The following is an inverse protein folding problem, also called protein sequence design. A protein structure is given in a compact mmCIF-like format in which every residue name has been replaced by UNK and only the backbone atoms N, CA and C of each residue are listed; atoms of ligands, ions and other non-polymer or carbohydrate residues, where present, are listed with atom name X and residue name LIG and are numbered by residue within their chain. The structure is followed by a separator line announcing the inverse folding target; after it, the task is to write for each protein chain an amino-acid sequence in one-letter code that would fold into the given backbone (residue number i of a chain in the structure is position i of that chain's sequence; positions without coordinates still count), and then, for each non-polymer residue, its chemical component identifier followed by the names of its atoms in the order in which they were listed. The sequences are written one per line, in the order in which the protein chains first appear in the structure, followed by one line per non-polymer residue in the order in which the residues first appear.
data_IF_339932253992
#
_entry.id   IF_339932253992
#
_cell.length_a   1.000
_cell.length_b   1.000
_cell.length_c   1.000
_cell.angle_alpha   90.00
_cell.angle_beta   90.00
_cell.angle_gamma   90.00
#
_symmetry.space_group_name_H-M   'P 1'
#
loop_
_entity.id
_entity.type
_entity.pdbx_description
1 polymer ?
#
# COMPACT_ATOMS: atom_id res chain seq x y z
N UNK A 1 0.66 -23.19 -3.01
CA UNK A 1 1.34 -22.31 -2.09
C UNK A 1 0.11 -21.17 -1.62
N UNK A 2 -0.07 -20.93 -0.35
CA UNK A 2 -0.63 -20.22 0.49
C UNK A 2 -0.18 -18.35 0.35
N UNK A 3 -0.55 -17.51 -0.46
CA UNK A 3 -0.10 -16.24 -0.52
C UNK A 3 -0.22 -15.37 0.71
N UNK A 4 0.90 -14.22 0.78
CA UNK A 4 0.71 -13.74 1.61
C UNK A 4 0.06 -12.47 1.70
N UNK A 5 -0.32 -11.70 2.22
CA UNK A 5 -0.97 -10.57 2.29
C UNK A 5 -0.55 -9.12 2.94
N UNK A 6 -1.10 -7.96 2.62
CA UNK A 6 -0.91 -7.08 3.33
C UNK A 6 -2.21 -5.94 3.00
N UNK A 7 -2.76 -5.38 4.31
CA UNK A 7 -3.93 -4.97 3.95
C UNK A 7 -3.47 -3.33 4.22
N UNK A 8 -4.22 -2.55 3.87
CA UNK A 8 -4.26 -1.01 4.12
C UNK A 8 -5.44 -0.01 4.49
N UNK A 9 -5.59 0.80 5.08
CA UNK A 9 -6.64 1.78 5.15
C UNK A 9 -6.19 3.16 4.66
N UNK A 10 -6.55 3.81 3.84
CA UNK A 10 -6.02 5.10 3.13
C UNK A 10 -7.53 5.93 3.89
N UNK A 11 -6.88 7.22 4.01
CA UNK A 11 -7.60 8.77 3.93
C UNK A 11 -7.60 9.52 3.42
N UNK A 12 -7.84 10.24 2.15
CA UNK A 12 -7.41 11.45 1.35
C UNK A 12 -8.26 12.62 2.29
N UNK A 13 -7.52 13.41 3.21
CA UNK A 13 -8.15 14.12 4.25
C UNK A 13 -7.87 15.90 4.27
N UNK A 14 -9.28 16.26 4.54
CA UNK A 14 -8.63 18.15 5.08
C UNK A 14 -8.63 17.90 6.64
N UNK A 15 -7.26 18.79 7.15
CA UNK A 15 -6.74 18.99 8.37
C UNK A 15 -6.85 19.90 8.72
N UNK A 16 -6.28 20.59 10.04
CA UNK A 16 -6.05 21.88 10.47
C UNK A 16 -4.77 22.10 9.80
N UNK A 17 -3.41 21.27 10.52
CA UNK A 17 -2.38 21.47 9.76
C UNK A 17 -1.83 20.08 10.01
N UNK A 18 -0.36 19.89 9.48
CA UNK A 18 -0.10 18.71 9.34
C UNK A 18 1.42 18.74 9.62
N UNK A 19 2.42 18.05 10.30
CA UNK A 19 3.69 17.99 10.49
C UNK A 19 4.90 17.29 9.10
N UNK A 20 3.89 16.92 8.08
CA UNK A 20 4.88 16.74 6.90
C UNK A 20 5.28 17.71 5.98
N UNK A 21 6.19 17.50 5.16
CA UNK A 21 7.02 18.76 4.35
C UNK A 21 5.62 18.57 3.03
N UNK A 22 5.96 19.31 2.52
CA UNK A 22 4.96 19.26 1.04
C UNK A 22 5.88 18.81 0.42
N UNK A 23 6.68 18.90 -0.57
CA UNK A 23 7.77 18.64 -1.13
C UNK A 23 8.02 17.02 -0.73
N UNK A 24 7.55 16.35 -0.34
CA UNK A 24 8.20 15.32 0.26
C UNK A 24 7.24 13.79 0.33
N UNK A 25 7.03 13.02 0.04
CA UNK A 25 6.63 11.91 0.80
C UNK A 25 7.45 10.93 1.77
N UNK A 26 6.49 10.83 2.69
CA UNK A 26 6.80 9.98 3.81
C UNK A 26 6.39 8.20 3.16
N UNK A 27 7.38 7.70 3.10
CA UNK A 27 7.68 6.04 2.30
C UNK A 27 7.68 5.12 3.45
N UNK A 28 6.82 4.51 3.88
CA UNK A 28 6.91 2.96 4.74
C UNK A 28 7.37 3.40 6.19
N UNK A 29 6.86 4.40 6.67
CA UNK A 29 7.37 4.76 8.25
C UNK A 29 6.89 3.73 8.85
N UNK A 30 8.09 2.69 9.70
CA UNK A 30 7.91 1.93 10.50
C UNK A 30 7.98 2.48 12.46
N UNK A 31 7.82 3.54 12.69
CA UNK A 31 7.88 4.35 13.74
C UNK A 31 6.87 3.89 14.65
N UNK A 32 6.99 3.39 15.76
CA UNK A 32 5.72 3.12 16.38
C UNK A 32 5.79 3.48 18.04
N UNK A 33 6.29 4.78 17.98
CA UNK A 33 6.07 5.50 19.08
C UNK A 33 4.50 6.04 19.58
N UNK A 34 3.91 5.81 18.47
CA UNK A 34 2.43 5.95 18.37
C UNK A 34 1.73 5.35 19.08
N UNK A 35 2.50 3.99 19.93
CA UNK A 35 1.84 2.87 20.53
C UNK A 35 1.92 3.18 21.66
N UNK A 36 3.08 4.13 22.68
CA UNK A 36 3.09 4.84 23.62
C UNK A 36 1.43 5.24 24.50
N UNK A 37 0.92 6.20 22.94
CA UNK A 37 -0.37 6.23 24.09
C UNK A 37 -1.81 5.53 23.86
N UNK A 38 -1.28 4.15 22.90
CA UNK A 38 -2.24 3.01 22.94
C UNK A 38 -2.06 1.82 23.36
N UNK A 39 -1.41 1.51 24.10
CA UNK A 39 -0.80 0.31 25.09
C UNK A 39 -0.92 -1.31 24.57
N UNK A 40 -2.72 -1.58 24.42
CA UNK A 40 -3.34 -2.24 24.18
C UNK A 40 -2.87 -2.59 22.33
N UNK A 41 -2.32 -2.01 21.64
CA UNK A 41 -2.01 -2.19 20.29
C UNK A 41 -0.58 -2.88 20.08
N UNK A 42 -0.04 -2.50 21.56
CA UNK A 42 1.45 -3.33 20.96
C UNK A 42 1.79 -4.24 21.39
N UNK A 43 0.86 -5.17 21.28
CA UNK A 43 0.79 -6.61 21.26
C UNK A 43 0.76 -7.25 19.84
N UNK A 44 -0.07 -6.52 19.29
CA UNK A 44 -1.05 -6.89 18.12
C UNK A 44 0.26 -6.32 17.13
N UNK A 45 0.88 -5.37 17.10
CA UNK A 45 1.82 -4.34 16.64
C UNK A 45 3.13 -5.56 16.69
N UNK A 46 3.68 -5.88 17.68
CA UNK A 46 4.64 -6.80 17.65
C UNK A 46 4.73 -8.64 16.57
N UNK A 47 3.75 -8.47 16.52
CA UNK A 47 3.14 -9.75 15.75
C UNK A 47 2.75 -9.44 14.11
N UNK A 48 2.26 -8.17 13.97
CA UNK A 48 1.74 -8.05 12.53
C UNK A 48 2.23 -6.25 12.78
N UNK A 49 3.09 -6.10 12.02
CA UNK A 49 3.78 -4.58 12.07
C UNK A 49 3.07 -3.94 11.24
N UNK A 50 3.12 -2.25 10.89
CA UNK A 50 2.22 -1.89 10.00
C UNK A 50 3.10 -0.14 10.14
N UNK A 51 3.22 0.28 8.70
CA UNK A 51 3.76 1.07 8.59
C UNK A 51 2.64 2.71 7.51
N UNK A 52 2.94 3.69 8.07
CA UNK A 52 2.40 4.84 7.43
C UNK A 52 2.84 5.61 6.02
N UNK A 53 2.08 5.25 5.05
CA UNK A 53 2.53 6.40 3.89
C UNK A 53 1.65 7.61 4.79
N UNK A 54 2.64 8.69 3.75
CA UNK A 54 1.75 10.68 4.16
C UNK A 54 2.17 10.96 2.70
N UNK A 55 1.21 11.44 2.21
CA UNK A 55 1.63 12.17 1.08
C UNK A 55 0.90 13.50 1.26
N UNK A 56 1.59 14.70 1.68
CA UNK A 56 0.97 15.72 1.87
C UNK A 56 0.70 16.90 0.16
N UNK A 57 -0.53 17.64 -0.03
CA UNK A 57 -1.25 17.89 -1.26
C UNK A 57 -0.76 19.56 -0.84
N UNK A 58 -1.17 19.86 0.21
CA UNK A 58 -1.23 21.16 0.73
C UNK A 58 -0.79 21.06 2.25
N UNK A 59 -0.88 22.29 2.71
CA UNK A 59 -0.37 22.37 4.21
C UNK A 59 -1.69 21.86 4.89
N UNK A 60 -3.37 21.80 4.87
CA UNK A 60 -4.02 21.56 4.75
C UNK A 60 -4.55 20.13 4.49
N UNK A 61 -4.15 19.58 3.68
CA UNK A 61 -4.84 18.66 2.65
C UNK A 61 -3.41 17.28 2.59
N UNK A 62 -4.07 16.03 3.02
CA UNK A 62 -3.10 14.69 3.20
C UNK A 62 -3.76 13.71 3.00
N UNK A 63 -3.07 13.13 2.52
CA UNK A 63 -3.15 11.13 2.39
C UNK A 63 -2.33 10.52 3.52
N UNK A 64 -3.63 9.73 3.97
CA UNK A 64 -2.36 9.18 5.18
C UNK A 64 -2.89 7.78 4.70
N UNK A 65 -1.87 6.29 4.99
CA UNK A 65 -2.59 5.09 4.75
C UNK A 65 -1.71 4.63 5.85
N UNK A 66 -2.15 3.33 7.17
CA UNK A 66 -1.66 2.40 7.01
C UNK A 66 -1.55 0.99 6.81
N UNK A 67 -0.84 0.90 6.50
CA UNK A 67 -0.59 -0.55 5.68
C UNK A 67 0.06 -1.36 6.58
N UNK A 68 -0.35 -3.01 6.38
CA UNK A 68 0.39 -3.90 7.17
C UNK A 68 1.70 -4.45 6.64
N UNK A 69 2.95 -5.29 7.30
CA UNK A 69 3.19 -6.01 6.64
C UNK A 69 2.56 -7.02 5.97
N UNK A 70 3.36 -8.03 4.89
CA UNK A 70 2.83 -9.15 4.51
C UNK A 70 2.80 -10.17 5.80
N UNK A 71 1.55 -10.65 5.84
CA UNK A 71 1.35 -11.52 6.84
C UNK A 71 0.23 -13.01 6.43
N UNK A 72 0.85 -13.90 7.52
CA UNK A 72 -0.45 -14.97 7.13
C UNK A 72 -0.47 -16.04 8.63
N UNK A 73 -1.84 -15.29 9.31
CA UNK A 73 -2.96 -15.00 8.23
C UNK A 73 -2.89 -13.16 8.29
N UNK A 74 -3.63 -12.99 7.24
CA UNK A 74 -3.70 -11.63 7.27
C UNK A 74 -4.65 -10.72 8.16
N UNK A 75 -4.09 -9.74 8.62
CA UNK A 75 -4.22 -8.57 9.88
C UNK A 75 -5.60 -8.34 9.72
N UNK A 76 -6.82 -8.20 10.79
CA UNK A 76 -7.68 -7.75 10.45
C UNK A 76 -8.07 -6.40 9.69
N UNK A 77 -9.36 -6.29 9.32
CA UNK A 77 -9.30 -4.85 8.85
C UNK A 77 -9.48 -3.77 9.85
N UNK A 78 -10.37 -4.15 11.19
CA UNK A 78 -10.65 -3.34 11.97
C UNK A 78 -9.48 -2.96 12.96
N UNK A 79 -8.48 -4.09 13.19
CA UNK A 79 -7.27 -3.82 13.60
C UNK A 79 -6.31 -2.65 13.10
N UNK A 80 -6.16 -2.68 11.24
CA UNK A 80 -5.61 -1.95 10.85
C UNK A 80 -6.34 -0.37 10.65
N UNK A 81 -7.56 0.04 10.86
CA UNK A 81 -8.17 0.98 11.05
C UNK A 81 -8.13 1.73 12.56
N UNK A 82 -7.94 0.86 13.65
CA UNK A 82 -7.66 1.31 15.31
C UNK A 82 -6.10 1.63 14.88
N UNK A 83 -5.12 1.01 14.42
CA UNK A 83 -3.83 2.05 14.12
C UNK A 83 -4.03 3.08 13.30
N UNK A 84 -4.58 3.28 12.25
CA UNK A 84 -4.74 4.38 11.22
C UNK A 84 -5.41 5.35 12.00
N UNK A 85 -5.97 5.28 13.26
CA UNK A 85 -6.70 6.28 13.90
C UNK A 85 -5.84 6.59 15.04
N UNK A 86 -5.07 6.19 15.98
CA UNK A 86 -3.95 6.41 17.01
C UNK A 86 -2.71 7.13 16.05
N UNK A 87 -2.64 6.45 14.85
CA UNK A 87 -1.11 7.56 14.40
C UNK A 87 -1.44 9.22 13.70
N UNK A 88 -2.64 9.77 13.35
CA UNK A 88 -3.23 11.08 13.41
C UNK A 88 -3.00 11.97 14.48
N UNK A 89 -4.03 11.10 15.23
CA UNK A 89 -3.89 11.20 16.60
C UNK A 89 -2.30 11.79 17.70
N UNK A 90 -1.47 10.50 17.20
CA UNK A 90 -0.56 10.98 17.85
C UNK A 90 0.47 12.01 17.59
N UNK A 91 0.21 11.84 15.85
CA UNK A 91 1.02 13.32 15.57
C UNK A 91 0.25 14.53 15.82
N UNK A 92 -0.70 14.66 16.14
CA UNK A 92 -1.62 15.85 16.82
C UNK A 92 -2.37 16.80 15.20
N UNK A 93 -2.66 15.40 14.35
CA UNK A 93 -3.37 15.81 13.32
C UNK A 93 -5.07 15.44 13.84
N UNK A 94 -5.33 17.04 13.22
CA UNK A 94 -6.87 17.04 13.39
C UNK A 94 -7.37 17.38 12.38
N UNK A 95 -8.50 15.78 12.14
CA UNK A 95 -9.21 16.18 10.76
C UNK A 95 -10.11 16.64 10.81
N UNK A 96 -10.54 17.51 10.05
CA UNK A 96 -11.75 18.13 9.94
C UNK A 96 -12.77 17.61 8.46
N UNK A 97 -12.34 16.98 7.70
CA UNK A 97 -13.14 16.34 6.68
C UNK A 97 -12.57 15.06 6.12
N UNK A 98 -13.44 14.27 6.04
CA UNK A 98 -12.42 13.00 4.73
C UNK A 98 -12.99 12.94 3.66
N UNK A 99 -12.18 13.53 2.53
CA UNK A 99 -12.67 13.46 1.27
C UNK A 99 -13.01 12.32 0.54
N UNK A 100 -12.05 11.47 0.97
CA UNK A 100 -12.17 10.17 0.52
C UNK A 100 -11.47 8.54 1.09
N UNK A 101 -11.85 7.90 1.45
CA UNK A 101 -11.42 6.42 1.96
C UNK A 101 -11.01 5.25 1.26
N UNK A 102 -9.69 4.67 1.51
CA UNK A 102 -9.10 3.43 0.68
C UNK A 102 -8.89 2.50 1.16
N UNK A 103 -9.41 0.80 0.97
CA UNK A 103 -9.48 0.25 1.58
C UNK A 103 -8.40 -0.84 0.40
N UNK A 104 -7.48 -1.44 1.06
CA UNK A 104 -6.67 -2.24 -0.31
C UNK A 104 -6.04 -3.62 0.61
N UNK A 105 -6.47 -4.62 -0.13
CA UNK A 105 -5.75 -6.09 -0.03
C UNK A 105 -4.77 -6.32 -1.29
N UNK A 106 -3.37 -6.57 -0.76
CA UNK A 106 -2.37 -6.51 -1.94
C UNK A 106 -1.70 -8.40 -1.50
N UNK A 107 -2.23 -9.26 -2.54
CA UNK A 107 -1.73 -10.21 -2.60
C UNK A 107 -0.35 -9.87 -2.79
N UNK A 108 0.65 -10.50 -1.96
CA UNK A 108 1.70 -10.23 -1.70
C UNK A 108 2.29 -12.28 -2.70
N UNK A 109 2.57 -12.16 -3.93
CA UNK A 109 3.07 -12.99 -4.76
C UNK A 109 2.17 -13.84 -5.70
N UNK A 110 1.98 -14.67 -6.24
CA UNK A 110 1.19 -15.44 -6.77
C UNK A 110 1.50 -17.04 -7.41
N UNK A 111 0.60 -17.78 -7.94
CA UNK A 111 1.33 -18.68 -8.82
C UNK A 111 1.64 -17.97 -9.95
N UNK A 112 3.02 -18.58 -10.47
CA UNK A 112 4.26 -18.24 -11.77
C UNK A 112 3.16 -18.45 -12.96
N UNK A 113 3.54 -17.97 -14.15
CA UNK A 113 2.49 -17.66 -14.73
C UNK A 113 2.96 -19.57 -15.53
N UNK A 114 2.31 -20.00 -16.24
CA UNK A 114 2.17 -21.07 -16.56
C UNK A 114 2.75 -20.80 -18.21
N UNK A 115 3.82 -21.85 -18.66
CA UNK A 115 3.98 -21.76 -20.06
C UNK A 115 4.48 -22.94 -20.52
N UNK A 116 3.71 -23.67 -21.59
CA UNK A 116 3.33 -22.45 -22.57
C UNK A 116 2.15 -22.22 -22.92
N UNK A 117 1.58 -20.53 -22.61
CA UNK A 117 0.27 -20.29 -22.98
C UNK A 117 0.35 -18.93 -23.38
N UNK A 118 -1.08 -19.39 -24.35
CA UNK A 118 -1.49 -18.58 -25.25
C UNK A 118 -1.96 -16.50 -24.67
N UNK A 119 -2.37 -16.32 -23.53
CA UNK A 119 -2.28 -15.44 -22.84
C UNK A 119 -1.60 -15.10 -21.80
N UNK A 120 -1.04 -14.08 -21.72
CA UNK A 120 -0.61 -13.72 -20.39
C UNK A 120 -1.27 -12.43 -19.75
N UNK A 121 -0.67 -12.37 -18.14
CA UNK A 121 -0.83 -11.39 -17.71
C UNK A 121 0.14 -10.54 -17.13
N UNK A 122 -0.62 -9.00 -17.30
CA UNK A 122 0.60 -7.58 -16.98
C UNK A 122 0.07 -7.26 -15.98
N UNK A 123 1.17 -6.00 -15.40
CA UNK A 123 0.75 -5.48 -13.51
C UNK A 123 0.05 -6.23 -12.98
N UNK A 124 -0.52 -5.84 -12.12
CA UNK A 124 -0.19 -6.08 -10.42
C UNK A 124 -1.49 -7.96 -11.25
N UNK A 125 -2.02 -8.60 -12.25
CA UNK A 125 -2.46 -9.77 -11.99
C UNK A 125 -1.70 -10.85 -12.66
N UNK A 126 0.42 -10.21 -13.25
CA UNK A 126 1.15 -11.15 -13.46
C UNK A 126 1.70 -11.86 -12.82
N UNK A 127 1.37 -12.23 -11.19
CA UNK A 127 1.94 -12.54 -10.26
C UNK A 127 3.81 -12.32 -10.19
N UNK A 128 3.94 -10.89 -11.13
CA UNK A 128 5.41 -10.42 -10.64
C UNK A 128 5.50 -9.13 -9.59
N UNK A 129 4.71 -9.07 -8.99
CA UNK A 129 4.66 -7.72 -8.15
C UNK A 129 5.66 -7.87 -7.11
N UNK A 130 6.55 -6.73 -6.74
CA UNK A 130 7.66 -6.95 -6.16
C UNK A 130 7.17 -7.30 -4.45
N UNK A 131 7.35 -8.29 -4.05
CA UNK A 131 7.26 -9.12 -2.77
C UNK A 131 7.47 -8.66 -1.56
N UNK A 132 8.01 -7.30 -1.64
CA UNK A 132 8.58 -6.57 -0.46
C UNK A 132 7.59 -5.47 -0.12
N UNK A 133 7.22 -4.56 -1.44
CA UNK A 133 6.76 -3.05 -1.63
C UNK A 133 5.25 -3.17 -2.11
N UNK A 134 4.84 -4.03 -2.81
CA UNK A 134 3.79 -4.52 -3.07
C UNK A 134 3.61 -3.19 -4.92
N UNK A 135 4.91 -2.46 -4.80
CA UNK A 135 5.30 -1.97 -6.24
C UNK A 135 5.20 -2.73 -7.78
N UNK A 136 4.45 -1.88 -8.67
CA UNK A 136 4.48 -2.81 -9.57
C UNK A 136 4.23 -1.60 -10.97
N UNK A 137 3.72 -0.89 -10.89
CA UNK A 137 3.78 0.61 -11.91
C UNK A 137 5.12 0.54 -12.26
N UNK A 138 5.80 0.34 -12.09
CA UNK A 138 7.57 0.99 -12.78
C UNK A 138 7.82 0.26 -13.60
N UNK A 139 7.87 -1.22 -13.17
CA UNK A 139 7.77 -2.29 -14.05
C UNK A 139 7.03 -2.54 -15.49
N UNK A 140 5.75 -2.30 -14.69
CA UNK A 140 4.62 -2.15 -16.08
C UNK A 140 5.09 -1.70 -16.89
N UNK A 141 5.30 -0.29 -16.64
CA UNK A 141 5.48 1.05 -17.83
C UNK A 141 6.84 0.80 -18.43
N UNK A 142 8.19 -0.12 -18.11
CA UNK A 142 8.60 -0.25 -18.53
C UNK A 142 9.08 -1.56 -19.41
N UNK A 143 8.03 -2.95 -19.12
CA UNK A 143 7.88 -3.45 -20.15
C UNK A 143 6.37 -3.09 -21.45
N UNK A 144 5.78 -2.34 -21.06
CA UNK A 144 4.87 -1.77 -22.02
C UNK A 144 5.09 -1.98 -23.60
N UNK A 145 6.08 -1.54 -23.69
CA UNK A 145 6.24 -1.17 -24.91
C UNK A 145 7.40 -2.75 -25.65
N UNK A 146 7.42 -3.51 -24.58
CA UNK A 146 8.59 -4.53 -24.88
C UNK A 146 7.22 -5.72 -25.33
N UNK A 147 6.39 -5.65 -24.43
CA UNK A 147 5.54 -6.46 -24.80
C UNK A 147 4.38 -6.39 -25.75
N UNK A 148 3.89 -4.86 -25.71
CA UNK A 148 3.37 -4.47 -27.28
C UNK A 148 4.02 -5.17 -27.98
N UNK A 149 4.98 -4.57 -28.50
CA UNK A 149 6.20 -5.19 -29.93
C UNK A 149 6.26 -6.68 -29.74
N UNK A 150 6.56 -7.15 -29.25
CA UNK A 150 6.40 -8.57 -29.23
C UNK A 150 4.86 -9.18 -29.59
N UNK A 151 3.43 -8.67 -29.19
CA UNK A 151 2.54 -8.83 -29.47
C UNK A 151 2.37 -8.16 -30.96
N UNK A 152 2.68 -7.40 -31.29
CA UNK A 152 2.58 -6.77 -32.71
C UNK A 152 3.21 -8.05 -33.53
N UNK A 153 4.76 -8.17 -33.53
CA UNK A 153 4.88 -9.40 -34.27
C UNK A 153 4.97 -10.97 -34.05
N UNK A 154 3.77 -11.39 -33.24
CA UNK A 154 3.35 -12.71 -33.25
C UNK A 154 2.12 -13.02 -33.99
N UNK A 155 1.59 -11.50 -34.00
CA UNK A 155 0.50 -11.24 -35.14
C UNK A 155 -0.03 -11.07 -36.80
N UNK A 156 1.38 -10.71 -36.92
CA UNK A 156 1.65 -10.28 -38.32
C UNK A 156 1.88 -9.05 -38.76
N UNK A 157 1.39 -8.30 -37.75
CA UNK A 157 0.94 -6.97 -38.07
C UNK A 157 2.49 -6.06 -37.84
N UNK A 158 3.22 -6.41 -39.19
CA UNK A 158 4.62 -5.56 -39.67
C UNK A 158 4.26 -3.89 -40.52
#
# INVERSE_FOLDING_TARGET
MNHGYQIAHGILAEVEEHPFDLDKMLLMDWRDSHLDNEPYLRTSNSRFPTFLYAMPFDSNLVFLEETSLVSRPVLSYMEIKKRMVARPRHLGIRVKRVIANEKCLIPMGGPLPRIPQRVMTIGGTSGVVHSLTGYMVARTMSLALVLAEAIAECLGST
#
